data_IF_671714321496
#
_entry.id   IF_671714321496
#
_cell.length_a   1.000
_cell.length_b   1.000
_cell.length_c   1.000
_cell.angle_alpha   90.00
_cell.angle_beta   90.00
_cell.angle_gamma   90.00
#
_symmetry.space_group_name_H-M   'P 1'
#
loop_
_entity.id
_entity.type
_entity.pdbx_description
1 polymer ?
#
# COMPACT_ATOMS: atom_id res chain seq x y z
N UNK A 1 -11.74 -30.29 18.65
CA UNK A 1 -11.01 -28.75 18.23
C UNK A 1 -10.87 -28.62 16.92
N UNK A 2 -11.47 -28.05 16.40
CA UNK A 2 -10.85 -27.62 14.72
C UNK A 2 -10.06 -26.22 14.85
N UNK A 3 -8.83 -26.08 14.38
CA UNK A 3 -8.23 -25.34 14.61
C UNK A 3 -8.46 -23.83 13.92
N UNK A 4 -9.23 -22.90 14.62
CA UNK A 4 -9.63 -21.94 14.08
C UNK A 4 -9.06 -20.71 12.94
N UNK A 5 -7.57 -21.30 13.91
CA UNK A 5 -6.60 -20.12 13.62
C UNK A 5 -5.97 -20.76 11.72
N UNK A 6 -6.27 -21.84 11.55
CA UNK A 6 -5.79 -22.46 10.01
C UNK A 6 -6.89 -21.78 9.19
N UNK A 7 -8.39 -21.32 9.89
CA UNK A 7 -8.68 -21.06 8.61
C UNK A 7 -8.87 -19.54 8.34
N UNK A 8 -8.07 -18.61 9.65
CA UNK A 8 -8.07 -17.36 9.18
C UNK A 8 -7.05 -17.39 8.33
N UNK A 9 -5.89 -18.04 8.25
CA UNK A 9 -4.78 -18.28 7.30
C UNK A 9 -4.81 -18.43 5.81
N UNK A 10 -6.05 -18.80 5.38
CA UNK A 10 -6.56 -19.57 4.39
C UNK A 10 -7.75 -18.46 3.91
N UNK A 11 -8.20 -17.56 4.77
CA UNK A 11 -8.94 -16.54 3.83
C UNK A 11 -8.20 -15.36 3.13
N UNK A 12 -8.81 -15.10 1.63
CA UNK A 12 -7.87 -14.74 0.93
C UNK A 12 -7.92 -13.12 1.29
N UNK A 13 -9.29 -12.58 2.16
CA UNK A 13 -10.17 -11.33 2.15
C UNK A 13 -9.09 -11.11 3.63
N UNK A 14 -8.46 -11.50 4.21
CA UNK A 14 -7.64 -10.92 5.58
C UNK A 14 -6.18 -11.01 5.07
N UNK A 15 -5.65 -11.73 3.69
CA UNK A 15 -4.41 -11.44 3.58
C UNK A 15 -4.19 -10.43 2.43
N UNK A 16 -5.25 -10.23 1.75
CA UNK A 16 -5.40 -8.68 0.46
C UNK A 16 -5.75 -7.54 1.97
N UNK A 17 -6.75 -7.86 2.53
CA UNK A 17 -6.71 -6.08 3.25
C UNK A 17 -6.06 -5.93 4.12
N UNK A 18 -5.50 -6.97 4.92
CA UNK A 18 -4.28 -6.93 6.20
C UNK A 18 -2.94 -6.59 5.75
N UNK A 19 -1.90 -7.83 5.39
CA UNK A 19 -0.33 -7.16 5.08
C UNK A 19 -0.27 -7.02 3.76
N UNK A 20 -1.37 -7.43 2.31
CA UNK A 20 -1.12 -6.88 1.44
C UNK A 20 -1.04 -5.56 1.42
N UNK A 21 -2.23 -4.56 1.68
CA UNK A 21 -2.19 -3.01 1.75
C UNK A 21 -1.50 -2.41 2.30
N UNK A 22 -0.92 -3.29 3.86
CA UNK A 22 0.04 -2.45 4.57
C UNK A 22 1.54 -2.52 3.51
N UNK A 23 2.08 -3.60 3.04
CA UNK A 23 2.99 -3.67 2.01
C UNK A 23 3.29 -2.68 0.65
N UNK A 24 1.55 -2.28 0.17
CA UNK A 24 1.44 -1.56 -0.61
C UNK A 24 1.68 -0.60 -0.02
N UNK A 25 0.83 0.22 0.85
CA UNK A 25 0.99 1.58 1.43
C UNK A 25 2.32 2.18 2.08
N UNK A 26 3.30 1.13 2.41
CA UNK A 26 4.61 1.27 3.13
C UNK A 26 4.93 1.25 1.13
N UNK A 27 4.74 0.79 0.87
CA UNK A 27 5.61 1.14 -1.00
C UNK A 27 5.11 2.05 -1.54
N UNK A 28 4.00 2.70 -1.49
CA UNK A 28 3.70 4.29 -1.83
C UNK A 28 4.15 5.06 -0.81
N UNK A 29 4.18 5.36 0.28
CA UNK A 29 5.12 5.92 0.85
C UNK A 29 6.40 6.48 0.45
N UNK A 30 7.02 5.25 0.46
CA UNK A 30 8.32 5.33 -0.19
C UNK A 30 8.43 5.84 -1.29
N UNK A 31 7.90 5.50 -2.45
CA UNK A 31 7.78 6.04 -3.45
C UNK A 31 7.51 7.60 -3.48
N UNK A 32 6.46 8.16 -2.81
CA UNK A 32 6.21 9.16 -2.71
C UNK A 32 7.14 10.73 -2.02
N UNK A 33 8.38 9.82 -1.43
CA UNK A 33 9.30 10.43 -0.83
C UNK A 33 10.39 11.00 -2.44
N UNK A 34 10.37 10.31 -3.27
CA UNK A 34 11.12 10.79 -4.37
C UNK A 34 10.19 11.66 -5.73
N UNK A 35 9.12 11.67 -5.16
CA UNK A 35 8.53 12.24 -6.81
C UNK A 35 7.44 13.73 -5.63
N UNK A 36 7.35 13.76 -4.29
CA UNK A 36 6.93 15.06 -3.81
C UNK A 36 7.66 15.69 -3.48
N UNK A 37 7.35 17.46 -3.60
CA UNK A 37 7.82 18.54 -3.48
C UNK A 37 8.86 18.26 -1.96
N UNK A 38 9.77 18.86 -1.47
CA UNK A 38 11.02 18.92 -0.70
C UNK A 38 10.56 20.09 0.04
N UNK A 39 9.64 21.48 -0.55
CA UNK A 39 9.11 22.62 -0.04
C UNK A 39 10.19 23.42 0.66
N UNK A 40 9.80 24.55 1.05
CA UNK A 40 10.56 25.42 1.79
C UNK A 40 12.02 25.01 2.81
N UNK A 41 11.07 24.11 3.44
CA UNK A 41 12.06 23.10 4.58
C UNK A 41 12.63 22.57 3.98
N UNK A 42 13.25 22.09 2.79
CA UNK A 42 13.68 21.03 2.23
C UNK A 42 13.15 19.10 2.71
N UNK A 43 12.62 19.00 3.80
CA UNK A 43 11.66 18.20 4.14
C UNK A 43 10.19 17.48 4.02
N UNK A 44 9.53 18.36 3.16
CA UNK A 44 7.78 18.38 2.50
C UNK A 44 7.99 16.35 2.10
N UNK A 45 9.36 16.32 1.28
CA UNK A 45 8.96 14.74 0.47
C UNK A 45 9.27 13.39 1.95
N UNK A 46 9.49 14.27 2.72
CA UNK A 46 9.67 13.09 3.67
C UNK A 46 8.36 13.32 4.71
N UNK A 47 7.87 14.15 5.49
CA UNK A 47 7.04 14.55 6.55
C UNK A 47 5.76 14.09 5.69
N UNK A 48 5.13 14.69 4.63
CA UNK A 48 3.95 14.25 3.85
C UNK A 48 3.66 12.58 3.37
N UNK A 49 4.60 11.92 3.19
CA UNK A 49 4.44 10.55 3.07
C UNK A 49 4.20 10.17 4.12
N UNK A 50 5.34 10.19 5.34
CA UNK A 50 4.72 9.51 6.81
C UNK A 50 3.30 10.07 7.65
N UNK A 51 2.92 11.31 7.05
CA UNK A 51 2.01 11.96 8.15
C UNK A 51 0.76 10.95 6.75
N UNK A 52 0.69 10.93 5.67
CA UNK A 52 0.09 10.51 4.36
C UNK A 52 -0.62 8.64 4.68
N UNK A 53 0.89 8.36 4.90
CA UNK A 53 0.95 6.50 5.51
C UNK A 53 -0.80 5.97 6.15
N UNK A 54 -0.84 6.54 7.15
CA UNK A 54 -1.86 5.71 7.86
C UNK A 54 -3.44 6.00 7.15
N UNK A 55 -3.41 7.14 6.48
CA UNK A 55 -4.54 7.47 5.44
C UNK A 55 -4.85 6.57 4.14
N UNK A 56 -3.71 6.69 3.62
CA UNK A 56 -3.25 5.32 2.57
C UNK A 56 -3.97 4.65 2.60
N UNK A 57 -2.93 3.82 4.03
CA UNK A 57 -3.06 2.18 4.54
C UNK A 57 -5.18 1.84 4.65
N UNK A 58 -5.22 2.97 6.01
CA UNK A 58 -6.99 2.81 5.59
C UNK A 58 -7.71 2.68 4.84
N UNK A 59 -7.13 3.59 3.72
CA UNK A 59 -7.90 3.69 2.27
C UNK A 59 -8.51 2.42 1.88
N UNK A 60 -6.81 1.97 2.15
CA UNK A 60 -6.50 1.07 0.83
C UNK A 60 -7.46 -0.34 2.07
N UNK A 61 -6.94 -0.28 3.10
CA UNK A 61 -7.95 -1.40 4.23
C UNK A 61 -9.26 -1.30 4.04
N UNK A 62 -9.92 -0.02 3.79
CA UNK A 62 -11.85 -0.35 3.75
C UNK A 62 -11.60 -1.00 2.30
N UNK A 63 -10.78 -0.16 1.35
CA UNK A 63 -11.56 -0.43 0.10
C UNK A 63 -11.36 -2.20 -0.03
N UNK A 64 -10.28 -2.24 0.35
CA UNK A 64 -10.50 -3.72 -0.80
C UNK A 64 -11.11 -4.89 1.03
N UNK A 65 -10.64 -4.33 1.86
CA UNK A 65 -11.82 -5.22 3.09
C UNK A 65 -13.54 -5.21 2.45
N UNK A 66 -13.89 -3.89 1.96
CA UNK A 66 -15.11 -3.88 1.58
C UNK A 66 -15.88 -3.92 0.08
N UNK A 67 -14.55 -4.61 -0.78
CA UNK A 67 -14.78 -5.22 -2.04
C UNK A 67 -15.69 -6.08 -2.30
N UNK A 68 -16.50 -5.51 -2.92
CA UNK A 68 -17.69 -6.71 -3.42
C UNK A 68 -16.97 -7.56 -4.64
N UNK A 69 -15.80 -7.22 -5.35
CA UNK A 69 -15.19 -8.25 -6.28
C UNK A 69 -13.60 -8.21 -5.97
N UNK A 70 -13.23 -9.23 -5.64
CA UNK A 70 -11.63 -9.36 -5.05
C UNK A 70 -10.78 -9.25 -6.40
N UNK A 71 -11.33 -9.45 -7.03
CA UNK A 71 -10.55 -9.20 -8.64
C UNK A 71 -10.00 -7.45 -9.08
N UNK A 72 -11.23 -7.36 -8.59
CA UNK A 72 -10.91 -5.95 -8.87
C UNK A 72 -9.91 -4.87 -7.95
N UNK A 73 -9.91 -5.43 -6.37
CA UNK A 73 -9.37 -5.57 -5.16
C UNK A 73 -7.71 -5.34 -5.84
N UNK A 74 -7.39 -6.64 -6.21
CA UNK A 74 -6.51 -6.91 -6.12
C UNK A 74 -5.41 -6.67 -8.05
N UNK A 75 -6.34 -6.15 -8.74
CA UNK A 75 -5.84 -5.40 -9.68
C UNK A 75 -5.48 -3.93 -9.20
N UNK A 76 -6.17 -3.61 -8.18
CA UNK A 76 -6.08 -2.05 -7.73
C UNK A 76 -4.64 -1.93 -6.41
N UNK A 77 -4.01 -3.01 -6.03
CA UNK A 77 -3.19 -3.02 -5.68
C UNK A 77 -1.92 -3.76 -6.18
N UNK A 78 -2.36 -4.53 -6.78
CA UNK A 78 -0.84 -4.87 -7.92
C UNK A 78 -0.93 -3.86 -9.19
N UNK A 79 -1.79 -2.64 -9.74
CA UNK A 79 -1.40 -1.65 -10.59
C UNK A 79 -0.66 -0.44 -9.01
N UNK A 80 -0.98 -0.39 -8.33
CA UNK A 80 -0.36 0.94 -7.39
C UNK A 80 1.37 0.13 -6.89
N UNK A 81 1.22 -1.42 -6.46
CA UNK A 81 2.89 -1.79 -6.37
C UNK A 81 3.88 -1.19 -7.53
N UNK A 82 2.66 -2.17 -8.87
CA UNK A 82 3.90 -1.80 -10.11
C UNK A 82 4.48 -0.37 -10.36
N UNK A 83 3.29 0.55 -9.99
CA UNK A 83 3.88 1.92 -9.99
C UNK A 83 4.65 2.69 -9.48
N UNK A 84 4.25 2.26 -8.10
CA UNK A 84 5.12 2.89 -7.27
C UNK A 84 6.76 1.99 -7.29
N UNK A 85 6.75 1.03 -7.70
CA UNK A 85 7.95 0.31 -8.14
C UNK A 85 8.90 0.88 -9.34
N UNK A 86 8.08 1.30 -10.24
CA UNK A 86 8.76 1.62 -11.13
C UNK A 86 9.10 2.98 -11.27
N UNK A 87 8.40 4.15 -10.17
CA UNK A 87 9.14 5.11 -9.58
C UNK A 87 11.08 5.11 -8.46
N UNK A 88 10.33 4.42 -8.22
CA UNK A 88 11.70 3.86 -7.24
C UNK A 88 12.97 3.27 -8.18
N UNK A 89 12.52 2.15 -9.15
CA UNK A 89 13.40 2.24 -10.29
C UNK A 89 14.12 3.27 -11.12
N UNK A 90 13.57 3.96 -11.39
CA UNK A 90 13.92 4.67 -11.97
C UNK A 90 14.80 5.73 -11.30
N UNK A 91 14.15 5.99 -9.96
CA UNK A 91 15.09 7.09 -8.94
C UNK A 91 16.03 6.51 -8.76
N UNK A 92 15.97 5.14 -8.59
CA UNK A 92 17.61 4.24 -8.26
C UNK A 92 18.30 3.55 -9.39
N UNK A 93 17.90 3.33 -10.66
CA UNK A 93 18.81 2.28 -11.82
C UNK A 93 18.58 3.87 -12.31
N UNK A 94 18.21 4.75 -12.92
CA UNK A 94 18.49 5.94 -13.60
C UNK A 94 20.12 6.53 -14.05
#
# INVERSE_FOLDING_TARGET
MTTSTGLLFKNGRFWLSGPATLLVSLLVMLAMAAWFPPGAGNVNNIVMPLVMFPLIWAALFFYTYLANDMRKAWGLLLALFIVNSVVLAFQFLG
#
